data_IF_543276983697
#
_entry.id   IF_543276983697
#
_cell.length_a   1.000
_cell.length_b   1.000
_cell.length_c   1.000
_cell.angle_alpha   90.00
_cell.angle_beta   90.00
_cell.angle_gamma   90.00
#
_symmetry.space_group_name_H-M   'P 1'
#
loop_
_entity.id
_entity.type
_entity.pdbx_description
1 polymer ?
#
# COMPACT_ATOMS: atom_id res chain seq x y z
N UNK A 1 18.36 9.96 2.01
CA UNK A 1 17.01 10.71 1.43
C UNK A 1 17.20 11.99 1.36
N UNK A 2 16.37 12.90 0.35
CA UNK A 2 16.85 14.14 -0.21
C UNK A 2 15.73 14.95 1.09
N UNK A 3 16.23 16.07 1.43
CA UNK A 3 16.05 16.69 2.76
C UNK A 3 14.58 17.51 2.07
N UNK A 4 14.80 17.74 0.81
CA UNK A 4 13.31 18.78 0.28
C UNK A 4 12.08 17.41 -0.31
N UNK A 5 11.15 17.79 -0.46
CA UNK A 5 9.75 17.41 -0.59
C UNK A 5 10.08 17.31 -2.08
N UNK A 6 10.07 18.25 -2.94
CA UNK A 6 11.00 18.40 -4.35
C UNK A 6 11.65 16.86 -4.62
N UNK A 7 12.54 17.26 -4.45
CA UNK A 7 13.77 15.83 -4.34
C UNK A 7 13.44 14.29 -3.59
N UNK A 8 12.63 14.23 -2.80
CA UNK A 8 11.74 13.01 -2.48
C UNK A 8 10.78 12.73 -3.68
N UNK A 9 10.06 13.58 -4.21
CA UNK A 9 9.12 13.24 -5.27
C UNK A 9 10.42 13.01 -6.25
N UNK A 10 10.79 13.43 -7.03
CA UNK A 10 11.58 13.25 -7.88
C UNK A 10 12.48 11.60 -7.96
N UNK A 11 13.06 11.71 -6.81
CA UNK A 11 13.69 9.91 -6.51
C UNK A 11 12.51 9.61 -6.41
N UNK A 12 11.28 9.40 -5.45
CA UNK A 12 10.48 8.13 -5.90
C UNK A 12 9.93 8.23 -7.30
N UNK A 13 9.62 8.99 -8.23
CA UNK A 13 9.56 8.73 -9.41
C UNK A 13 10.50 7.74 -10.09
N UNK A 14 11.68 8.41 -9.75
CA UNK A 14 13.04 7.31 -10.53
C UNK A 14 12.65 5.70 -9.80
N UNK A 15 12.55 5.59 -8.56
CA UNK A 15 12.22 4.38 -8.05
C UNK A 15 11.18 3.50 -8.73
N UNK A 16 9.79 4.29 -8.73
CA UNK A 16 8.86 3.65 -9.31
C UNK A 16 8.91 3.15 -11.01
N UNK A 17 9.64 3.59 -11.51
CA UNK A 17 10.51 3.84 -12.78
C UNK A 17 11.47 2.92 -13.07
N UNK A 18 12.35 2.68 -11.71
CA UNK A 18 13.19 1.36 -11.78
C UNK A 18 12.44 -0.22 -11.15
N UNK A 19 11.14 0.42 -10.55
CA UNK A 19 10.72 -0.94 -10.05
C UNK A 19 9.69 -1.58 -11.35
N UNK A 20 9.24 -0.75 -11.90
CA UNK A 20 8.25 -0.96 -13.12
C UNK A 20 9.46 -2.05 -13.84
N UNK A 21 10.62 -1.92 -14.37
CA UNK A 21 11.50 -2.52 -15.44
C UNK A 21 12.29 -3.39 -14.68
N UNK A 22 12.44 -3.75 -13.64
CA UNK A 22 12.97 -5.01 -12.73
C UNK A 22 12.18 -6.14 -12.13
N UNK A 23 12.42 -6.93 -12.94
CA UNK A 23 12.02 -8.08 -12.45
C UNK A 23 12.77 -9.34 -11.69
N UNK A 24 14.11 -9.20 -11.56
CA UNK A 24 14.70 -9.91 -10.79
C UNK A 24 14.00 -9.41 -9.10
N UNK A 25 13.41 -10.78 -8.47
CA UNK A 25 13.25 -10.66 -7.17
C UNK A 25 13.69 -9.80 -6.38
N UNK A 26 14.91 -10.25 -6.36
CA UNK A 26 15.37 -9.58 -4.75
C UNK A 26 15.91 -8.37 -5.15
N UNK A 27 16.25 -7.53 -6.59
CA UNK A 27 16.67 -6.29 -7.00
C UNK A 27 15.60 -5.62 -6.84
N UNK A 28 13.98 -5.74 -7.40
CA UNK A 28 12.79 -5.49 -7.07
C UNK A 28 12.84 -5.38 -5.58
N UNK A 29 13.11 -6.04 -4.84
CA UNK A 29 12.83 -5.82 -3.38
C UNK A 29 13.58 -4.84 -2.96
N UNK A 30 14.85 -4.76 -3.02
CA UNK A 30 15.50 -3.71 -2.61
C UNK A 30 14.85 -2.53 -3.35
N UNK A 31 14.42 -2.53 -4.43
CA UNK A 31 14.02 -1.15 -4.76
C UNK A 31 12.28 -0.58 -3.95
N UNK A 32 11.73 -1.57 -3.85
CA UNK A 32 10.80 -1.40 -3.55
C UNK A 32 10.68 -1.05 -1.78
N UNK A 33 11.96 -1.20 -1.09
CA UNK A 33 12.08 -1.27 0.23
C UNK A 33 12.32 0.62 0.24
N UNK A 34 13.43 0.80 -0.86
CA UNK A 34 13.36 2.13 -0.52
C UNK A 34 12.46 3.22 -1.27
N UNK A 35 11.52 2.65 -2.26
CA UNK A 35 9.96 3.34 -1.81
C UNK A 35 9.78 3.50 -0.55
N UNK A 36 9.30 2.69 0.07
CA UNK A 36 8.70 2.09 1.68
C UNK A 36 9.25 3.19 2.40
N UNK A 37 10.77 3.50 2.50
CA UNK A 37 11.22 4.12 2.99
C UNK A 37 11.23 5.75 2.90
N UNK A 38 10.94 5.84 1.29
CA UNK A 38 10.51 7.06 1.02
C UNK A 38 8.82 7.65 1.71
N UNK A 39 7.78 6.77 1.89
CA UNK A 39 6.74 6.63 2.22
C UNK A 39 6.69 7.20 3.75
N UNK A 40 7.54 6.92 4.23
CA UNK A 40 7.48 7.15 5.73
C UNK A 40 7.96 8.35 6.53
N UNK A 41 8.30 9.44 5.13
CA UNK A 41 8.82 10.87 5.48
C UNK A 41 7.30 11.51 4.73
N UNK A 42 6.65 12.26 5.84
CA UNK A 42 5.36 12.73 5.70
C UNK A 42 5.86 14.51 5.31
N UNK A 43 7.18 14.79 5.57
CA UNK A 43 7.23 16.32 5.46
C UNK A 43 7.06 17.25 6.76
N UNK A 44 6.24 16.53 7.53
CA UNK A 44 6.13 17.30 9.01
C UNK A 44 6.78 16.26 10.03
N UNK A 45 7.53 17.49 11.01
CA UNK A 45 7.94 16.26 12.23
C UNK A 45 6.83 16.01 13.00
N UNK A 46 5.65 16.60 13.48
CA UNK A 46 4.91 16.36 13.95
C UNK A 46 4.04 15.55 13.87
N UNK A 47 3.80 15.02 12.32
CA UNK A 47 3.04 13.60 11.39
C UNK A 47 3.85 12.78 11.74
N UNK A 48 5.36 12.74 11.65
CA UNK A 48 6.14 11.98 11.84
C UNK A 48 6.69 10.88 12.95
N UNK A 49 5.96 12.17 13.74
CA UNK A 49 6.27 11.56 15.26
C UNK A 49 4.80 10.69 15.96
N UNK A 50 3.95 11.37 15.10
CA UNK A 50 2.37 10.80 15.40
C UNK A 50 2.59 9.19 14.96
N UNK A 51 3.05 9.15 13.54
CA UNK A 51 3.03 7.96 12.29
C UNK A 51 3.85 7.02 13.63
N UNK A 52 5.53 7.61 14.11
CA UNK A 52 6.42 6.76 14.86
C UNK A 52 5.44 6.23 16.10
N UNK A 53 4.55 7.04 16.65
CA UNK A 53 3.43 6.22 18.18
C UNK A 53 3.00 5.68 17.67
N UNK A 54 1.82 5.73 16.57
CA UNK A 54 1.00 4.44 15.79
C UNK A 54 1.87 3.73 15.54
N UNK A 55 2.56 3.39 14.96
CA UNK A 55 3.63 2.46 15.12
C UNK A 55 3.97 1.50 16.09
N UNK A 56 4.52 2.34 16.86
CA UNK A 56 4.80 1.48 18.33
C UNK A 56 3.43 1.02 19.18
N UNK A 57 2.06 1.66 19.12
CA UNK A 57 0.86 1.24 19.89
C UNK A 57 0.88 0.08 18.86
N UNK A 58 1.13 -0.17 17.55
CA UNK A 58 0.31 -1.03 16.52
C UNK A 58 1.18 -2.66 17.30
N UNK A 59 2.50 -2.22 17.49
CA UNK A 59 3.43 -3.26 17.59
C UNK A 59 3.19 -3.60 19.16
N UNK A 60 2.66 -2.89 20.15
CA UNK A 60 2.00 -3.03 21.62
C UNK A 60 0.87 -3.42 21.47
N UNK A 61 0.58 -4.22 20.49
CA UNK A 61 -1.06 -4.44 20.26
C UNK A 61 -2.33 -3.33 20.75
N UNK A 62 -1.61 -2.23 21.03
CA UNK A 62 -2.72 -0.94 21.02
C UNK A 62 -3.19 -0.32 20.39
N UNK A 63 -4.48 -1.05 19.68
CA UNK A 63 -5.46 -0.89 18.72
C UNK A 63 -6.14 0.77 18.49
N UNK A 64 -6.67 0.34 20.22
CA UNK A 64 -6.67 2.05 20.29
C UNK A 64 -6.52 3.22 20.14
N UNK A 65 -5.29 3.40 21.21
CA UNK A 65 -4.22 3.83 20.90
C UNK A 65 -3.80 4.67 19.19
N UNK A 66 -3.53 3.27 18.50
CA UNK A 66 -3.49 3.48 17.47
C UNK A 66 -4.08 4.42 16.28
N UNK A 67 -5.39 3.70 16.33
CA UNK A 67 -6.24 4.34 15.34
C UNK A 67 -6.29 5.65 16.50
N UNK A 68 -6.60 6.41 17.37
CA UNK A 68 -6.73 7.94 17.91
C UNK A 68 -5.63 8.43 17.31
N UNK A 69 -4.09 7.92 16.68
CA UNK A 69 -3.33 8.34 16.56
C UNK A 69 -3.54 8.47 15.16
N UNK A 70 -3.59 7.38 13.69
CA UNK A 70 -3.88 7.71 12.70
C UNK A 70 -5.08 8.44 12.31
N UNK A 71 -6.44 8.46 12.86
CA UNK A 71 -7.38 9.68 12.47
C UNK A 71 -7.11 11.10 12.62
N UNK A 72 -6.17 10.71 13.99
CA UNK A 72 -5.52 12.34 13.59
C UNK A 72 -4.59 13.29 12.88
N UNK A 73 -3.78 11.57 12.39
CA UNK A 73 -2.82 11.85 11.37
C UNK A 73 -3.17 12.52 9.86
N UNK A 74 -4.55 11.72 9.58
CA UNK A 74 -5.64 11.57 8.62
C UNK A 74 -5.89 12.57 8.34
N UNK A 75 -6.72 13.40 9.44
CA UNK A 75 -7.10 14.93 9.79
C UNK A 75 -6.38 15.95 9.41
N UNK A 76 -5.11 15.73 9.81
CA UNK A 76 -3.97 16.91 10.17
C UNK A 76 -3.61 16.77 8.39
N UNK A 77 -2.93 15.78 7.92
CA UNK A 77 -2.64 15.75 6.86
C UNK A 77 -2.84 14.77 5.78
N UNK A 78 -4.52 15.04 5.12
CA UNK A 78 -5.04 14.10 4.46
C UNK A 78 -4.82 13.70 2.75
N UNK A 79 -3.69 14.29 2.78
CA UNK A 79 -2.91 13.94 1.41
C UNK A 79 -1.67 13.16 1.66
N UNK A 80 -1.69 13.00 2.98
CA UNK A 80 -0.48 11.91 3.06
C UNK A 80 -0.96 10.45 3.04
N UNK A 81 -0.50 9.93 2.17
CA UNK A 81 -0.98 8.03 1.66
C UNK A 81 -0.78 7.33 2.59
N UNK A 82 0.09 7.32 3.11
CA UNK A 82 0.86 6.34 4.02
C UNK A 82 0.20 6.11 5.65
N UNK A 83 -0.61 7.63 6.06
CA UNK A 83 -1.29 7.34 7.17
C UNK A 83 -2.77 6.48 6.89
N UNK A 84 -3.13 6.77 5.31
CA UNK A 84 -4.23 6.01 4.87
C UNK A 84 -3.77 4.63 4.91
N UNK A 85 -2.58 4.19 4.73
CA UNK A 85 -2.58 2.91 4.31
C UNK A 85 -2.20 2.42 5.45
N UNK A 86 -1.83 3.19 6.49
CA UNK A 86 -1.55 2.12 7.67
C UNK A 86 -2.75 1.91 8.49
N UNK A 87 -4.03 2.90 8.80
CA UNK A 87 -5.14 2.80 9.37
C UNK A 87 -5.91 1.44 8.29
N UNK A 88 -5.85 1.43 6.90
CA UNK A 88 -6.42 0.55 6.19
C UNK A 88 -6.14 -0.94 6.43
N UNK A 89 -4.52 -0.83 6.78
CA UNK A 89 -3.86 -2.22 7.67
C UNK A 89 -4.89 -2.43 9.08
N UNK A 90 -4.80 -1.52 9.85
CA UNK A 90 -5.13 -1.53 11.52
C UNK A 90 -6.73 -1.85 11.11
N UNK A 91 -7.73 -1.53 9.80
CA UNK A 91 -8.99 -1.91 9.67
C UNK A 91 -8.94 -3.18 9.31
N UNK A 92 -8.09 -3.66 8.50
CA UNK A 92 -8.43 -4.79 7.97
C UNK A 92 -7.75 -6.06 9.17
N UNK A 93 -6.55 -5.82 10.07
CA UNK A 93 -6.46 -6.89 11.07
C UNK A 93 -7.70 -6.87 12.16
N UNK A 94 -8.05 -5.71 12.74
CA UNK A 94 -9.94 -5.49 13.13
C UNK A 94 -11.05 -6.38 12.13
N UNK A 95 -10.84 -6.54 11.10
CA UNK A 95 -11.69 -7.47 10.17
C UNK A 95 -12.81 -6.71 9.99
N UNK A 96 -12.80 -5.41 9.68
CA UNK A 96 -13.44 -4.41 9.18
C UNK A 96 -12.86 -4.19 8.20
N UNK A 97 -13.00 -5.03 6.58
CA UNK A 97 -12.85 -4.97 5.43
C UNK A 97 -13.37 -3.70 4.79
N UNK A 98 -14.65 -3.58 5.07
CA UNK A 98 -15.19 -2.37 4.59
C UNK A 98 -14.66 -0.80 4.40
N UNK A 99 -13.98 -0.82 5.68
CA UNK A 99 -13.09 0.54 6.24
C UNK A 99 -12.15 0.56 5.63
N UNK A 100 -11.42 -0.66 5.69
CA UNK A 100 -10.11 -1.41 4.74
C UNK A 100 -10.25 -0.85 3.76
N UNK A 101 -11.29 -1.06 3.00
CA UNK A 101 -10.97 -0.77 1.21
C UNK A 101 -11.29 0.69 1.59
N UNK A 102 -11.81 1.43 1.58
CA UNK A 102 -12.03 2.92 2.04
C UNK A 102 -11.03 3.85 2.43
N UNK A 103 -10.13 3.04 2.96
CA UNK A 103 -8.85 3.53 3.05
C UNK A 103 -7.79 3.41 2.35
N UNK A 104 -7.89 2.11 1.45
CA UNK A 104 -6.99 2.16 0.30
C UNK A 104 -7.37 2.81 -0.70
N UNK A 105 -8.95 2.79 -1.55
CA UNK A 105 -9.24 3.95 -2.45
C UNK A 105 -8.72 5.12 -1.98
N UNK A 106 -8.73 5.54 -1.09
CA UNK A 106 -8.06 7.15 -0.70
C UNK A 106 -6.30 6.76 -0.73
N UNK A 107 -5.84 6.06 -0.35
CA UNK A 107 -4.76 5.88 -0.93
C UNK A 107 -4.16 6.24 -2.53
N UNK A 108 -4.68 4.84 -3.21
CA UNK A 108 -4.94 5.00 -4.43
C UNK A 108 -5.15 6.18 -4.96
N UNK A 109 -6.18 6.72 -4.60
CA UNK A 109 -6.25 8.43 -5.15
C UNK A 109 -5.13 9.39 -4.86
N UNK A 110 -4.55 9.13 -4.15
CA UNK A 110 -3.23 9.90 -4.13
C UNK A 110 -2.07 9.11 -4.55
N UNK A 111 -1.70 8.20 -4.84
CA UNK A 111 -1.04 7.71 -5.44
C UNK A 111 -1.18 6.25 -5.77
N UNK A 112 -1.70 6.16 -6.94
CA UNK A 112 -1.88 4.83 -8.02
C UNK A 112 -0.81 3.64 -8.15
N UNK A 113 0.44 3.91 -7.87
CA UNK A 113 1.53 3.09 -7.80
C UNK A 113 1.65 2.87 -6.33
N UNK A 114 0.69 2.84 -5.47
CA UNK A 114 0.99 2.07 -4.16
C UNK A 114 0.98 0.69 -4.01
N UNK A 115 2.00 0.33 -4.02
CA UNK A 115 2.01 -1.37 -4.34
C UNK A 115 1.46 -2.15 -2.89
N UNK A 116 1.44 -1.56 -1.56
CA UNK A 116 1.03 -2.04 -0.58
C UNK A 116 -0.61 -1.70 -0.70
N UNK A 117 -0.65 -1.08 -0.97
CA UNK A 117 -2.36 -0.76 -0.88
C UNK A 117 -2.87 -1.45 -2.24
N UNK A 118 -2.38 -1.61 -3.19
CA UNK A 118 -2.80 -2.68 -4.30
C UNK A 118 -2.60 -3.84 -3.94
N UNK A 119 -2.08 -4.29 -3.12
CA UNK A 119 -1.45 -5.54 -2.54
C UNK A 119 -3.04 -6.00 -1.55
N UNK A 120 -2.85 -4.95 -0.91
CA UNK A 120 -4.19 -5.17 0.26
C UNK A 120 -5.64 -5.26 -0.43
N UNK A 121 -5.70 -4.57 -1.53
CA UNK A 121 -7.13 -4.16 -2.27
C UNK A 121 -7.45 -5.79 -2.54
N UNK A 122 -6.16 -6.63 -3.41
CA UNK A 122 -6.54 -7.19 -3.93
C UNK A 122 -6.45 -8.55 -3.34
N UNK A 123 -6.11 -8.71 -2.44
CA UNK A 123 -6.18 -9.63 -0.85
C UNK A 123 -7.69 -9.03 -0.24
N UNK A 124 -8.28 -8.41 -0.49
CA UNK A 124 -9.35 -8.39 0.75
C UNK A 124 -10.65 -8.62 -0.26
N UNK A 125 -10.87 -8.00 -1.92
CA UNK A 125 -11.02 -8.53 -2.85
C UNK A 125 -11.52 -9.47 -2.52
N UNK A 126 -10.13 -10.63 -3.07
CA UNK A 126 -10.36 -11.89 -3.12
C UNK A 126 -10.99 -12.42 -1.79
N UNK A 127 -10.49 -12.74 -0.70
CA UNK A 127 -11.74 -13.22 0.65
C UNK A 127 -12.89 -12.28 0.62
N UNK A 128 -13.84 -11.50 -0.13
CA UNK A 128 -14.47 -10.94 -0.32
C UNK A 128 -15.91 -12.13 -1.68
N UNK A 129 -14.51 -12.85 -2.12
CA UNK A 129 -14.85 -13.30 -3.22
C UNK A 129 -15.26 -12.59 -4.58
N UNK A 130 -15.17 -11.23 -4.62
CA UNK A 130 -14.75 -10.62 -5.67
C UNK A 130 -13.76 -10.82 -6.81
N UNK A 131 -13.55 -11.67 -7.24
CA UNK A 131 -12.36 -12.59 -7.74
C UNK A 131 -12.28 -11.40 -9.16
N UNK A 132 -13.21 -11.24 -9.61
CA UNK A 132 -12.76 -10.14 -11.13
C UNK A 132 -12.29 -8.89 -10.67
N UNK A 133 -12.51 -8.15 -9.38
CA UNK A 133 -11.84 -6.80 -9.04
C UNK A 133 -10.56 -7.28 -8.42
N UNK A 134 -10.93 -8.36 -7.53
CA UNK A 134 -9.24 -8.82 -7.03
C UNK A 134 -8.13 -8.65 -8.23
N UNK A 135 -8.51 -9.30 -9.63
CA UNK A 135 -7.60 -9.82 -10.58
C UNK A 135 -7.18 -8.15 -11.14
N UNK A 136 -7.91 -7.07 -11.10
CA UNK A 136 -8.11 -6.04 -11.65
C UNK A 136 -6.33 -5.55 -10.62
N UNK A 137 -6.75 -5.74 -9.42
CA UNK A 137 -5.88 -4.75 -8.28
C UNK A 137 -4.40 -5.64 -8.28
N UNK A 138 -4.61 -7.28 -8.81
CA UNK A 138 -3.76 -8.12 -8.54
C UNK A 138 -2.62 -7.59 -10.03
N UNK A 139 -3.38 -7.45 -11.25
CA UNK A 139 -2.67 -6.92 -12.75
C UNK A 139 -1.99 -5.69 -12.15
N UNK A 140 -2.48 -4.59 -11.82
CA UNK A 140 -2.05 -3.58 -11.40
C UNK A 140 -1.16 -3.49 -10.73
N UNK A 141 -1.19 -4.37 -9.76
CA UNK A 141 0.38 -4.03 -8.42
C UNK A 141 1.30 -4.87 -9.87
N UNK A 142 0.89 -6.18 -10.53
CA UNK A 142 1.98 -6.68 -11.55
C UNK A 142 3.08 -5.92 -12.46
N UNK A 143 2.59 -4.82 -12.81
CA UNK A 143 2.39 -3.44 -14.03
C UNK A 143 3.20 -2.49 -12.87
N UNK A 144 3.39 -2.22 -11.83
CA UNK A 144 4.26 -1.38 -11.04
C UNK A 144 5.22 -2.37 -10.37
N UNK A 145 5.31 -3.08 -10.03
CA UNK A 145 6.25 -4.59 -9.53
C UNK A 145 5.95 -5.67 -9.91
N UNK A 146 6.40 -5.87 -11.13
CA UNK A 146 6.44 -7.10 -11.86
C UNK A 146 7.64 -8.20 -10.67
N UNK A 147 7.94 -7.94 -11.02
CA UNK A 147 9.43 -8.67 -9.50
C UNK A 147 8.54 -9.43 -8.26
N UNK A 148 7.64 -8.83 -8.06
CA UNK A 148 6.82 -9.24 -6.91
C UNK A 148 5.96 -10.37 -7.41
N UNK A 149 6.85 -11.62 -6.89
CA UNK A 149 6.48 -13.19 -7.69
C UNK A 149 5.44 -13.22 -7.02
N UNK A 150 4.80 -13.20 -5.86
CA UNK A 150 3.61 -13.58 -4.89
C UNK A 150 2.35 -12.81 -5.52
N UNK A 151 2.71 -11.70 -6.25
CA UNK A 151 1.52 -10.91 -6.92
C UNK A 151 1.21 -11.45 -8.71
N UNK A 152 2.31 -11.87 -9.21
CA UNK A 152 2.21 -12.38 -10.46
C UNK A 152 1.52 -13.73 -10.55
N UNK A 153 2.09 -14.58 -9.96
CA UNK A 153 1.16 -15.81 -9.33
C UNK A 153 -0.17 -15.71 -9.18
N UNK A 154 -0.42 -14.94 -8.10
CA UNK A 154 -1.99 -14.43 -7.76
C UNK A 154 -2.77 -13.81 -8.66
N UNK A 155 -2.22 -13.11 -9.73
CA UNK A 155 -3.33 -12.59 -11.10
C UNK A 155 -3.20 -13.74 -12.13
N UNK A 156 -2.05 -14.46 -12.37
CA UNK A 156 -2.50 -15.84 -12.91
C UNK A 156 -3.17 -16.55 -12.79
N UNK A 157 -2.77 -17.50 -11.31
CA UNK A 157 -4.07 -18.34 -10.24
C UNK A 157 -5.66 -17.52 -10.63
N UNK A 158 -5.78 -16.16 -10.68
CA UNK A 158 -7.14 -15.42 -10.42
C UNK A 158 -7.69 -15.65 -11.88
N UNK A 159 -6.51 -15.04 -12.99
CA UNK A 159 -6.79 -14.70 -14.39
C UNK A 159 -7.61 -16.60 -15.49
N UNK A 160 -6.99 -18.00 -14.67
CA UNK A 160 -7.52 -18.77 -14.96
C UNK A 160 -8.65 -19.04 -14.31
N UNK A 161 -8.82 -18.59 -13.25
CA UNK A 161 -10.11 -18.62 -12.55
C UNK A 161 -11.30 -18.30 -13.08
N UNK A 162 -11.20 -17.14 -13.13
CA UNK A 162 -12.38 -15.66 -13.70
C UNK A 162 -12.42 -16.34 -15.28
N UNK A 163 -11.19 -16.21 -16.31
CA UNK A 163 -11.17 -16.21 -17.52
C UNK A 163 -11.90 -17.67 -17.73
N UNK A 164 -11.88 -18.67 -16.86
CA UNK A 164 -12.11 -20.11 -17.36
C UNK A 164 -13.53 -20.52 -16.95
N UNK A 165 -14.06 -19.35 -16.42
CA UNK A 165 -15.76 -19.68 -15.69
C UNK A 165 -16.37 -18.85 -16.91
N UNK A 166 -16.03 -18.12 -18.10
CA UNK A 166 -16.67 -18.05 -19.35
C UNK A 166 -16.67 -18.60 -20.26
N UNK A 167 -16.68 -19.97 -20.04
CA UNK A 167 -16.79 -21.48 -21.23
C UNK A 167 -17.99 -22.07 -20.80
#
# INVERSE_FOLDING_TARGET
IPDTPEGRKKLLEELYGQLAKTREPDKAETVAQLIEQLWQASGSDTVDLLMQRAGAAIAGKNNAAARELLDAVVGLEPRYAEAWNRRAALNYANQNREAALADIARVLSLDRRHFRALEGMGQILRELGQDDLALKAYRALSEVYPGYKDAVDAAEALGRKVEGQGI
#
